data_IF_483487308106
#
_entry.id   IF_483487308106
#
_cell.length_a   1.000
_cell.length_b   1.000
_cell.length_c   1.000
_cell.angle_alpha   90.00
_cell.angle_beta   90.00
_cell.angle_gamma   90.00
#
_symmetry.space_group_name_H-M   'P 1'
#
loop_
_entity.id
_entity.type
_entity.pdbx_description
1 polymer ?
#
# COMPACT_ATOMS: atom_id res chain seq x y z
N UNK A 1 1.07 -16.31 -5.88
CA UNK A 1 1.28 -14.87 -5.83
C UNK A 1 0.14 -14.06 -4.83
N UNK A 2 -0.92 -14.58 -4.84
CA UNK A 2 -2.43 -14.03 -4.71
C UNK A 2 -2.25 -14.52 -3.07
N UNK A 3 -1.86 -15.64 -2.42
CA UNK A 3 -1.61 -16.56 -1.39
C UNK A 3 -0.48 -15.33 -0.79
N UNK A 4 0.21 -15.00 -1.06
CA UNK A 4 1.41 -14.12 -0.50
C UNK A 4 0.65 -13.17 -0.04
N UNK A 5 -0.47 -11.97 -0.73
CA UNK A 5 -1.29 -10.68 -0.40
C UNK A 5 -2.31 -11.34 0.50
N UNK A 6 -3.15 -12.27 0.45
CA UNK A 6 -4.09 -12.48 1.08
C UNK A 6 -4.42 -13.89 1.68
N UNK A 7 -3.42 -14.87 1.78
CA UNK A 7 -3.03 -16.06 2.31
C UNK A 7 -3.03 -15.47 3.82
N UNK A 8 -2.60 -16.55 4.47
CA UNK A 8 -1.91 -17.13 5.75
C UNK A 8 -2.08 -15.71 6.50
N UNK A 9 -2.93 -15.09 6.47
CA UNK A 9 -3.10 -13.73 7.15
C UNK A 9 -2.74 -13.63 8.85
N UNK A 10 -3.27 -14.76 9.45
CA UNK A 10 -2.93 -14.74 10.74
C UNK A 10 -1.39 -15.32 10.95
N UNK A 11 -1.04 -15.75 10.65
CA UNK A 11 0.03 -17.27 10.73
C UNK A 11 1.11 -17.14 9.82
N UNK A 12 0.97 -16.34 8.17
CA UNK A 12 2.16 -16.40 7.73
C UNK A 12 3.16 -15.79 7.85
N UNK A 13 4.31 -15.74 7.28
CA UNK A 13 5.76 -15.58 7.55
C UNK A 13 6.60 -14.97 6.40
N UNK A 14 6.82 -13.91 6.46
CA UNK A 14 8.12 -13.46 5.28
C UNK A 14 9.27 -13.04 4.99
N UNK A 15 9.90 -13.73 4.24
CA UNK A 15 11.66 -13.70 4.49
C UNK A 15 11.85 -12.45 3.64
N UNK A 16 12.97 -11.86 4.04
CA UNK A 16 13.72 -10.33 3.55
C UNK A 16 13.08 -10.39 1.80
N UNK A 17 14.12 -11.11 1.12
CA UNK A 17 14.05 -10.72 -0.38
C UNK A 17 12.34 -11.08 -0.87
N UNK A 18 11.85 -11.97 -0.67
CA UNK A 18 10.43 -11.96 -1.32
C UNK A 18 9.42 -10.88 -0.67
N UNK A 19 9.57 -10.34 0.74
CA UNK A 19 8.57 -9.32 1.23
C UNK A 19 9.25 -7.80 0.12
N UNK A 20 10.19 -7.70 0.02
CA UNK A 20 10.95 -6.49 -1.21
C UNK A 20 10.24 -6.71 -2.51
N UNK A 21 10.11 -7.96 -2.80
CA UNK A 21 9.91 -8.11 -4.45
C UNK A 21 8.58 -8.23 -4.08
N UNK A 22 7.55 -8.36 -3.58
CA UNK A 22 5.98 -8.19 -3.30
C UNK A 22 5.51 -7.42 -2.84
N UNK A 23 6.36 -6.26 -2.01
CA UNK A 23 5.82 -4.81 -1.81
C UNK A 23 6.51 -3.70 -2.98
N UNK A 24 7.26 -4.17 -4.20
CA UNK A 24 7.74 -3.69 -5.28
C UNK A 24 6.26 -3.63 -6.21
N UNK A 25 6.40 -5.41 -6.23
CA UNK A 25 5.25 -5.89 -7.21
C UNK A 25 3.54 -4.82 -6.96
N UNK A 26 3.36 -4.77 -6.05
CA UNK A 26 2.27 -4.01 -5.50
C UNK A 26 1.63 -2.91 -5.92
N UNK A 27 3.30 -2.15 -5.34
CA UNK A 27 3.80 -0.92 -5.44
C UNK A 27 3.51 -0.74 -7.19
N UNK A 28 4.31 -1.43 -8.13
CA UNK A 28 4.01 -1.58 -9.41
C UNK A 28 2.83 -1.57 -9.98
N UNK A 29 1.84 -2.28 -9.85
CA UNK A 29 0.52 -2.55 -10.09
C UNK A 29 -0.16 -1.42 -9.86
N UNK A 30 -0.05 -0.72 -8.97
CA UNK A 30 -0.80 0.77 -8.18
C UNK A 30 -0.47 1.81 -9.44
N UNK A 31 1.03 1.85 -9.48
CA UNK A 31 1.66 2.87 -10.31
C UNK A 31 0.89 2.38 -11.73
N UNK A 32 1.06 1.24 -12.28
CA UNK A 32 0.36 0.88 -13.51
C UNK A 32 -1.05 1.49 -13.62
N UNK A 33 -1.76 1.43 -12.87
CA UNK A 33 -3.62 1.35 -12.47
C UNK A 33 -3.87 3.30 -12.24
N UNK A 34 -2.60 3.76 -11.66
CA UNK A 34 -2.86 5.26 -11.74
C UNK A 34 -2.70 5.34 -13.34
N UNK A 35 -1.64 5.15 -13.88
CA UNK A 35 -1.02 5.90 -14.93
C UNK A 35 -2.23 5.16 -16.37
N UNK A 36 -2.61 4.41 -15.88
CA UNK A 36 -3.88 3.63 -17.07
C UNK A 36 -5.12 5.14 -16.68
N UNK A 37 -5.29 4.75 -15.60
CA UNK A 37 -6.78 5.71 -15.10
C UNK A 37 -6.42 7.41 -15.77
N UNK A 38 -5.00 7.92 -15.72
CA UNK A 38 -4.54 9.34 -16.32
C UNK A 38 -4.61 9.10 -17.90
N UNK A 39 -4.21 8.06 -18.47
CA UNK A 39 -4.20 7.90 -20.08
C UNK A 39 -5.20 7.63 -20.76
N UNK A 40 -6.34 7.24 -19.79
CA UNK A 40 -8.33 7.01 -20.34
C UNK A 40 -8.80 8.23 -20.15
N UNK A 41 -8.70 8.94 -19.01
CA UNK A 41 -8.80 10.57 -18.74
C UNK A 41 -8.33 11.47 -19.82
N UNK A 42 -7.33 11.40 -20.21
CA UNK A 42 -6.29 12.50 -21.36
C UNK A 42 -6.65 11.44 -22.57
N UNK A 43 -6.93 10.53 -23.26
CA UNK A 43 -7.54 10.26 -23.89
C UNK A 43 -9.02 10.50 -24.78
N UNK A 44 -9.99 10.65 -23.49
CA UNK A 44 -11.40 10.81 -23.24
C UNK A 44 -11.29 12.07 -23.74
N UNK A 45 -10.19 13.61 -23.42
CA UNK A 45 -10.16 14.81 -23.35
C UNK A 45 -9.44 15.22 -24.84
N UNK A 46 -9.42 14.11 -25.38
CA UNK A 46 -8.38 14.20 -26.68
C UNK A 46 -9.49 14.32 -28.03
N UNK A 47 -10.01 13.37 -27.51
CA UNK A 47 -11.34 12.87 -28.73
C UNK A 47 -12.54 13.47 -28.66
N UNK A 48 -12.95 14.69 -27.26
CA UNK A 48 -13.75 15.44 -27.15
C UNK A 48 -12.91 17.21 -27.66
N UNK A 49 -12.01 17.11 -28.62
CA UNK A 49 -11.58 18.30 -29.18
C UNK A 49 -11.13 19.72 -28.61
N UNK A 50 -10.58 19.13 -26.87
CA UNK A 50 -10.40 20.58 -26.00
C UNK A 50 -11.78 21.29 -25.81
N UNK A 51 -12.82 20.90 -25.84
CA UNK A 51 -13.48 21.12 -25.17
C UNK A 51 -13.73 20.89 -23.42
N UNK A 52 -13.21 22.01 -22.96
CA UNK A 52 -13.60 21.31 -21.15
C UNK A 52 -14.90 21.77 -20.87
N UNK A 53 -15.79 22.44 -21.39
CA UNK A 53 -16.96 22.04 -20.58
C UNK A 53 -17.47 20.35 -20.87
N UNK A 54 -17.13 20.07 -21.92
CA UNK A 54 -17.88 18.56 -22.60
C UNK A 54 -17.13 17.42 -21.48
N UNK A 55 -15.53 17.90 -21.74
CA UNK A 55 -14.62 16.91 -20.87
C UNK A 55 -14.81 16.71 -19.66
N UNK A 56 -15.34 17.82 -18.39
CA UNK A 56 -15.91 17.75 -17.49
C UNK A 56 -17.24 17.22 -17.43
N UNK A 57 -18.15 17.12 -18.23
CA UNK A 57 -19.48 16.47 -17.77
C UNK A 57 -19.29 14.98 -18.39
N UNK A 58 -18.59 14.69 -19.34
CA UNK A 58 -17.81 13.26 -19.24
C UNK A 58 -17.02 12.84 -18.24
N UNK A 59 -16.05 13.24 -17.27
CA UNK A 59 -15.77 12.96 -16.44
C UNK A 59 -16.85 12.52 -15.60
N UNK A 60 -17.81 13.37 -14.65
CA UNK A 60 -18.80 13.30 -13.97
C UNK A 60 -19.64 12.17 -14.46
N UNK A 61 -19.83 11.97 -16.12
CA UNK A 61 -20.70 10.16 -16.48
C UNK A 61 -19.69 9.39 -16.03
N UNK A 62 -18.30 9.69 -15.87
CA UNK A 62 -17.29 8.24 -15.67
C UNK A 62 -17.36 8.07 -14.04
N UNK A 63 -16.90 9.17 -13.06
CA UNK A 63 -17.12 9.35 -11.86
C UNK A 63 -18.10 9.09 -11.56
N UNK A 64 -19.16 7.94 -11.36
CA UNK A 64 -20.36 7.57 -11.31
C UNK A 64 -20.03 6.72 -9.55
N UNK A 65 -21.21 6.20 -9.09
CA UNK A 65 -21.18 5.57 -7.86
C UNK A 65 -20.38 4.49 -7.79
N UNK A 66 -20.99 3.84 -9.16
CA UNK A 66 -19.88 2.44 -9.27
C UNK A 66 -18.33 2.57 -9.58
N UNK A 67 -17.85 3.57 -9.75
CA UNK A 67 -16.08 3.81 -10.57
C UNK A 67 -16.04 4.28 -8.72
N UNK A 68 -16.47 5.14 -7.99
CA UNK A 68 -16.03 4.95 -6.79
C UNK A 68 -15.93 4.29 -6.07
N UNK A 69 -17.18 2.96 -5.80
CA UNK A 69 -17.07 1.69 -5.57
C UNK A 69 -15.88 0.62 -5.84
N UNK A 70 -15.61 1.02 -7.15
CA UNK A 70 -14.74 0.18 -7.54
C UNK A 70 -12.79 0.46 -7.40
N UNK A 71 -13.06 1.74 -7.34
CA UNK A 71 -12.04 2.81 -6.77
C UNK A 71 -11.37 2.07 -5.25
N UNK A 72 -12.92 2.14 -4.48
CA UNK A 72 -12.56 2.42 -2.97
C UNK A 72 -12.13 0.86 -2.54
N UNK A 73 -12.92 -0.29 -3.29
CA UNK A 73 -12.53 -1.21 -2.77
C UNK A 73 -11.12 -1.81 -3.56
N UNK A 74 -10.67 -1.10 -5.00
CA UNK A 74 -9.33 -1.50 -4.97
C UNK A 74 -8.17 -0.79 -4.15
N UNK A 75 -8.94 0.52 -3.77
CA UNK A 75 -7.99 1.07 -2.48
C UNK A 75 -7.84 0.71 -1.05
N UNK A 76 -8.98 -0.35 -0.75
CA UNK A 76 -8.61 -1.31 0.71
C UNK A 76 -8.16 -2.29 0.29
N UNK A 77 -8.13 -3.28 -0.86
CA UNK A 77 -7.36 -4.11 -0.86
C UNK A 77 -5.98 -4.05 -1.18
N UNK A 78 -5.82 -2.63 -1.46
CA UNK A 78 -3.99 -2.64 -2.26
C UNK A 78 -3.50 -2.18 -0.36
N UNK A 79 -4.29 -1.28 0.40
CA UNK A 79 -3.61 -1.20 1.92
C UNK A 79 -3.74 -2.47 3.00
N UNK A 80 -4.28 -3.23 2.62
CA UNK A 80 -5.03 -4.70 3.29
C UNK A 80 -3.68 -5.11 3.15
N UNK A 81 -3.26 -5.12 1.66
CA UNK A 81 -2.12 -6.17 0.84
C UNK A 81 -0.91 -5.65 1.55
N UNK A 82 -0.44 -4.65 1.66
CA UNK A 82 0.44 -3.68 1.81
C UNK A 82 0.55 -4.00 3.57
N UNK A 83 -0.41 -3.81 4.18
CA UNK A 83 -0.34 -4.01 5.92
C UNK A 83 -0.19 -5.66 6.29
N UNK A 84 -0.73 -6.46 5.53
CA UNK A 84 -0.51 -8.17 5.44
C UNK A 84 0.75 -8.29 5.19
N UNK A 85 1.47 -8.03 4.25
CA UNK A 85 2.92 -8.06 3.91
C UNK A 85 3.70 -7.57 5.23
N UNK A 86 3.19 -6.16 5.72
CA UNK A 86 4.60 -5.77 6.59
C UNK A 86 4.09 -6.85 7.54
N UNK A 87 2.63 -7.23 8.27
CA UNK A 87 2.38 -8.05 9.23
C UNK A 87 3.32 -9.34 9.32
N UNK A 88 2.91 -9.72 7.96
CA UNK A 88 3.96 -11.45 7.82
C UNK A 88 5.68 -10.80 7.98
N UNK A 89 5.92 -10.01 7.43
CA UNK A 89 7.88 -9.32 7.99
C UNK A 89 7.87 -9.58 9.08
N UNK A 90 7.08 -8.86 9.77
CA UNK A 90 7.32 -8.41 11.37
C UNK A 90 7.17 -9.75 12.05
N UNK A 91 6.14 -10.49 12.15
CA UNK A 91 6.18 -12.11 12.42
C UNK A 91 7.68 -12.73 12.51
N UNK A 92 7.96 -12.91 10.89
CA UNK A 92 9.34 -13.45 10.26
C UNK A 92 10.44 -12.87 11.30
N UNK A 93 10.56 -11.87 11.69
CA UNK A 93 11.47 -10.68 12.89
C UNK A 93 11.12 -11.41 13.64
N UNK A 94 10.00 -11.65 14.76
CA UNK A 94 9.60 -12.18 15.91
C UNK A 94 8.69 -11.01 16.31
N UNK A 95 8.25 -10.31 15.89
CA UNK A 95 7.51 -9.44 16.47
C UNK A 95 5.57 -9.57 16.49
N UNK A 96 5.02 -9.10 16.70
CA UNK A 96 3.02 -10.31 17.13
C UNK A 96 3.07 -8.85 15.70
N UNK A 97 2.53 -9.79 14.62
CA UNK A 97 2.04 -9.38 13.08
C UNK A 97 1.37 -8.24 13.23
N UNK A 98 0.11 -8.35 13.58
CA UNK A 98 -0.77 -7.00 13.16
C UNK A 98 -1.23 -5.96 14.96
N UNK A 99 -0.48 -6.41 15.92
CA UNK A 99 -0.32 -5.89 16.56
C UNK A 99 0.63 -4.53 16.45
N UNK A 100 1.81 -4.69 16.03
CA UNK A 100 3.03 -4.05 15.57
C UNK A 100 2.36 -3.38 14.48
N UNK A 101 1.86 -3.62 13.22
CA UNK A 101 1.17 -3.06 12.07
C UNK A 101 0.41 -1.78 12.58
N UNK A 102 0.01 -2.22 13.47
CA UNK A 102 -1.58 -0.93 14.10
C UNK A 102 -1.15 -0.10 15.09
N UNK A 103 0.54 -0.51 15.53
CA UNK A 103 1.34 0.73 16.43
C UNK A 103 2.31 1.39 15.64
N UNK A 104 2.32 0.49 14.20
CA UNK A 104 3.38 2.27 13.08
C UNK A 104 2.06 2.53 12.48
N UNK A 105 0.76 2.22 12.16
CA UNK A 105 -0.32 3.11 11.79
C UNK A 105 -0.49 3.92 12.82
N UNK A 106 -0.26 3.77 13.94
CA UNK A 106 -0.63 4.97 15.16
C UNK A 106 0.69 5.43 15.55
N UNK A 107 1.15 5.22 15.33
CA UNK A 107 2.62 5.74 15.13
C UNK A 107 2.25 7.94 14.04
N UNK A 108 2.76 6.85 12.87
CA UNK A 108 2.51 7.70 11.21
C UNK A 108 1.42 8.72 11.61
N UNK A 109 0.61 7.86 12.23
CA UNK A 109 -0.97 9.10 12.39
C UNK A 109 -0.25 10.54 13.35
N UNK A 110 -0.07 10.02 14.25
CA UNK A 110 0.31 10.83 15.82
C UNK A 110 1.30 11.72 15.34
N UNK A 111 2.61 11.14 14.62
CA UNK A 111 3.94 12.05 13.69
C UNK A 111 2.80 13.18 12.39
N UNK A 112 2.36 12.67 11.82
CA UNK A 112 1.33 13.68 11.19
C UNK A 112 0.92 14.22 11.52
N UNK A 113 0.16 14.13 12.39
CA UNK A 113 -1.06 15.47 13.13
C UNK A 113 -0.25 16.30 13.83
N UNK A 114 0.99 16.04 14.84
CA UNK A 114 1.57 16.63 15.74
C UNK A 114 2.75 17.37 15.45
N UNK A 115 3.72 16.46 14.57
CA UNK A 115 4.82 17.06 13.39
C UNK A 115 4.37 17.59 12.31
N UNK A 116 4.45 16.73 11.19
CA UNK A 116 3.81 17.17 10.04
C UNK A 116 4.07 15.90 9.19
N UNK A 117 3.03 15.75 7.88
CA UNK A 117 3.06 14.53 7.19
C UNK A 117 4.54 14.27 6.66
N UNK A 118 5.15 15.32 6.64
CA UNK A 118 7.02 14.70 5.92
C UNK A 118 7.78 14.20 6.48
N UNK A 119 7.63 14.33 7.91
CA UNK A 119 8.01 13.64 9.28
C UNK A 119 7.91 12.27 8.99
N UNK A 120 6.33 12.49 9.31
CA UNK A 120 5.78 10.88 9.07
C UNK A 120 6.38 10.02 8.16
N UNK A 121 6.12 10.74 6.50
CA UNK A 121 6.64 9.69 5.44
C UNK A 121 8.43 9.53 5.69
N UNK A 122 9.21 10.17 6.20
CA UNK A 122 10.27 10.03 6.67
C UNK A 122 10.37 8.64 7.63
N UNK A 123 9.74 8.64 8.46
CA UNK A 123 9.29 7.52 9.49
C UNK A 123 9.11 6.54 9.09
N UNK A 124 8.03 6.58 7.82
CA UNK A 124 7.49 5.40 7.55
C UNK A 124 8.63 4.71 6.44
N UNK A 125 9.77 5.96 5.68
CA UNK A 125 10.71 5.07 4.88
C UNK A 125 11.94 4.41 5.80
N UNK A 126 12.13 4.76 7.14
CA UNK A 126 13.07 4.36 7.88
C UNK A 126 12.81 3.21 8.40
N UNK A 127 11.31 2.90 8.60
CA UNK A 127 10.31 1.83 9.08
C UNK A 127 11.00 0.66 7.62
N UNK A 128 10.27 0.95 6.55
CA UNK A 128 10.62 0.12 5.62
C UNK A 128 11.85 -0.12 5.53
N UNK A 129 13.15 0.24 5.44
CA UNK A 129 14.46 0.31 5.48
C UNK A 129 14.34 -0.68 6.72
N UNK A 130 14.30 -0.61 7.79
CA UNK A 130 14.45 -1.82 9.12
C UNK A 130 13.49 -2.68 8.85
N UNK A 131 12.64 -2.71 8.32
CA UNK A 131 11.82 -4.11 8.08
C UNK A 131 12.77 -4.86 7.01
N UNK A 132 13.76 -4.41 6.05
CA UNK A 132 14.30 -4.74 5.06
C UNK A 132 15.97 -4.99 5.61
N UNK A 133 15.99 -4.65 6.53
CA UNK A 133 17.93 -5.10 6.93
C UNK A 133 17.83 -5.63 8.20
N UNK A 134 16.69 -5.99 9.15
CA UNK A 134 16.40 -6.91 10.11
C UNK A 134 16.39 -8.25 9.65
N UNK A 135 17.08 -9.22 10.45
CA UNK A 135 17.25 -10.65 9.62
C UNK A 135 15.86 -11.37 10.84
N UNK A 136 15.66 -12.36 10.22
CA UNK A 136 14.96 -13.31 10.18
C UNK A 136 15.15 -13.63 11.13
N UNK A 137 14.19 -13.80 12.49
CA UNK A 137 14.20 -14.76 14.00
C UNK A 137 15.18 -13.91 14.44
N UNK A 138 15.21 -13.02 14.63
CA UNK A 138 16.02 -12.48 15.39
C UNK A 138 15.76 -11.86 16.77
N UNK A 139 14.70 -11.83 16.88
CA UNK A 139 13.78 -11.68 18.13
C UNK A 139 14.05 -12.89 19.01
N UNK A 140 13.63 -14.05 18.22
CA UNK A 140 13.34 -15.34 18.51
C UNK A 140 14.87 -16.06 19.27
N UNK A 141 15.88 -15.29 18.32
CA UNK A 141 17.19 -15.91 18.92
C UNK A 141 18.08 -15.29 20.01
N UNK A 142 17.18 -15.00 20.41
CA UNK A 142 17.61 -14.05 21.40
C UNK A 142 17.35 -14.04 23.12
N UNK A 143 15.84 -14.63 22.92
CA UNK A 143 15.29 -15.38 24.05
C UNK A 143 15.70 -16.69 24.51
N UNK A 144 16.51 -17.53 23.44
CA UNK A 144 17.15 -18.57 23.69
C UNK A 144 18.72 -18.32 24.37
#
# INVERSE_FOLDING_TARGET
MIKAFFGNVADGRLLRLPYLGYVLLINLIIVCAVFATIAAIGAGEHLIGGNLQQAQNMLREWFTLPFFIVFGLGTLFYFFAIFNLMAKRLRDIGIPGWWAVLAVIILELVISYTISQQASNGVNTLIGIALLLIPSNFLNSKLN
#
